data_IF_437021167126
#
_entry.id   IF_437021167126
#
_cell.length_a   1.000
_cell.length_b   1.000
_cell.length_c   1.000
_cell.angle_alpha   90.00
_cell.angle_beta   90.00
_cell.angle_gamma   90.00
#
_symmetry.space_group_name_H-M   'P 1'
#
loop_
_entity.id
_entity.type
_entity.pdbx_description
1 polymer ?
#
# COMPACT_ATOMS: atom_id res chain seq x y z
N UNK A 1 19.24 7.76 27.57
CA UNK A 1 18.58 8.87 26.81
C UNK A 1 18.29 8.79 25.59
N UNK A 2 17.00 9.10 25.11
CA UNK A 2 16.47 8.59 23.90
C UNK A 2 15.35 9.88 23.36
N UNK A 3 16.15 10.76 23.80
CA UNK A 3 15.90 12.48 23.66
C UNK A 3 16.44 13.09 22.13
N UNK A 4 15.94 13.41 21.47
CA UNK A 4 15.99 14.01 20.09
C UNK A 4 15.51 15.46 20.45
N UNK A 5 16.64 16.33 19.72
CA UNK A 5 16.56 17.54 20.10
C UNK A 5 16.15 18.06 18.34
N UNK A 6 14.77 18.41 18.52
CA UNK A 6 14.06 18.57 17.11
C UNK A 6 13.28 20.18 17.15
N UNK A 7 14.12 21.02 16.19
CA UNK A 7 13.25 22.47 15.92
C UNK A 7 11.65 22.75 15.36
N UNK A 8 11.19 21.36 14.62
CA UNK A 8 9.99 21.65 14.12
C UNK A 8 9.46 20.49 14.77
N UNK A 9 7.65 20.67 14.23
CA UNK A 9 7.16 19.56 14.79
C UNK A 9 6.67 18.47 13.68
N UNK A 10 5.88 17.42 13.79
CA UNK A 10 5.61 16.20 13.14
C UNK A 10 5.11 17.21 11.72
N UNK A 11 4.25 18.04 11.73
CA UNK A 11 3.93 18.49 10.62
C UNK A 11 4.68 19.48 10.26
N UNK A 12 5.55 19.92 10.10
CA UNK A 12 6.83 20.62 9.56
C UNK A 12 6.92 22.10 10.10
N UNK A 13 5.97 22.18 10.99
CA UNK A 13 5.85 23.80 11.59
C UNK A 13 7.18 24.09 12.36
N UNK A 14 7.34 25.35 12.25
CA UNK A 14 8.92 25.94 13.13
C UNK A 14 8.09 25.83 14.68
N UNK A 15 9.34 25.44 15.37
CA UNK A 15 8.60 25.01 17.26
C UNK A 15 9.40 26.79 17.22
N UNK A 16 9.15 27.46 18.39
CA UNK A 16 9.71 28.56 19.10
C UNK A 16 10.85 28.36 19.62
N UNK A 17 11.18 27.35 20.62
CA UNK A 17 12.48 26.74 21.13
C UNK A 17 12.48 25.72 20.55
N UNK A 18 13.75 24.96 20.27
CA UNK A 18 14.28 23.45 19.95
C UNK A 18 13.75 22.62 21.24
N UNK A 19 13.17 21.89 21.45
CA UNK A 19 12.91 20.55 22.46
C UNK A 19 13.30 19.62 22.13
N UNK A 20 13.40 18.76 22.92
CA UNK A 20 14.20 17.64 23.82
C UNK A 20 12.76 16.51 23.60
N UNK A 21 12.43 16.02 22.50
CA UNK A 21 11.58 15.02 22.55
C UNK A 21 11.75 13.69 22.23
N UNK A 22 10.31 12.28 22.82
CA UNK A 22 10.92 10.90 22.79
C UNK A 22 10.41 10.82 21.53
N UNK A 23 11.26 9.72 20.85
CA UNK A 23 11.20 9.77 19.40
C UNK A 23 11.42 7.95 19.32
N UNK A 24 10.36 6.97 20.06
CA UNK A 24 11.13 5.52 20.00
C UNK A 24 10.25 4.81 19.27
N UNK A 25 8.95 5.15 19.09
CA UNK A 25 8.30 4.48 17.64
C UNK A 25 7.50 3.15 18.33
N UNK A 26 7.84 2.64 19.33
CA UNK A 26 7.07 1.76 20.79
C UNK A 26 5.81 2.34 21.12
N UNK A 27 4.59 1.53 21.67
CA UNK A 27 3.51 1.57 22.40
C UNK A 27 2.99 3.41 22.36
N UNK A 28 1.61 3.53 21.84
CA UNK A 28 1.31 5.02 21.80
C UNK A 28 2.13 5.79 21.49
N UNK A 29 3.09 5.86 20.23
CA UNK A 29 3.94 6.79 19.70
C UNK A 29 3.65 6.71 18.58
N UNK A 30 3.59 8.45 18.21
CA UNK A 30 3.21 8.49 16.53
C UNK A 30 4.62 9.34 15.61
N UNK A 31 5.95 8.91 16.59
CA UNK A 31 6.83 9.26 15.57
C UNK A 31 8.09 8.31 16.53
N UNK A 32 8.75 8.27 14.65
CA UNK A 32 10.25 7.19 15.45
C UNK A 32 11.29 8.26 14.54
N UNK A 33 12.02 8.25 15.23
CA UNK A 33 13.35 8.16 15.39
C UNK A 33 13.99 8.10 13.42
N UNK A 34 14.74 9.12 12.81
CA UNK A 34 15.29 8.75 11.66
C UNK A 34 16.49 7.94 11.74
N UNK A 35 16.82 7.54 10.66
CA UNK A 35 18.16 6.11 10.82
C UNK A 35 19.93 7.50 11.22
N UNK A 36 19.58 8.27 11.21
CA UNK A 36 20.77 9.36 11.71
C UNK A 36 20.41 9.76 13.25
N UNK A 37 19.61 9.38 13.95
CA UNK A 37 18.86 9.48 15.06
C UNK A 37 18.98 11.11 15.51
N UNK A 38 18.41 11.82 14.86
CA UNK A 38 19.02 13.47 15.09
C UNK A 38 17.75 14.12 14.29
N UNK A 39 16.44 13.33 14.11
CA UNK A 39 14.64 13.99 13.38
C UNK A 39 14.00 12.80 14.06
N UNK A 40 12.70 13.46 14.76
CA UNK A 40 11.23 12.07 14.71
C UNK A 40 11.34 12.45 13.29
N UNK A 41 11.05 11.25 12.93
CA UNK A 41 9.59 11.24 11.57
C UNK A 41 8.49 10.37 12.04
N UNK A 42 7.02 11.11 11.43
CA UNK A 42 6.28 10.51 11.49
C UNK A 42 5.32 9.38 11.20
N UNK A 43 5.37 8.28 12.03
CA UNK A 43 5.34 7.00 11.59
C UNK A 43 4.01 7.09 10.26
N UNK A 44 3.93 5.71 9.56
CA UNK A 44 3.22 5.91 8.21
C UNK A 44 1.71 5.61 8.69
N UNK A 45 0.83 5.99 8.23
CA UNK A 45 -0.63 6.56 8.54
C UNK A 45 -1.50 4.95 8.88
N UNK A 46 -1.19 3.60 8.28
CA UNK A 46 -1.48 2.53 8.44
C UNK A 46 -1.19 2.04 10.01
N UNK A 47 0.01 2.22 9.67
CA UNK A 47 0.83 1.70 11.48
C UNK A 47 0.14 2.36 12.77
N UNK A 48 0.15 3.43 12.54
CA UNK A 48 -0.98 4.45 13.53
C UNK A 48 -2.26 3.96 13.89
N UNK A 49 -3.25 3.62 11.97
CA UNK A 49 -4.28 3.08 12.25
C UNK A 49 -4.86 1.97 13.34
N UNK A 50 -3.47 0.98 12.42
CA UNK A 50 -3.63 -0.18 13.30
C UNK A 50 -3.28 -0.79 15.02
N UNK A 51 -2.01 -0.01 14.88
CA UNK A 51 -1.43 -0.30 15.97
C UNK A 51 -1.32 1.16 16.85
N UNK A 52 -1.55 2.36 16.50
CA UNK A 52 -1.21 3.45 16.91
C UNK A 52 0.65 3.57 17.43
N UNK A 53 1.13 3.05 16.42
CA UNK A 53 2.78 3.00 16.44
C UNK A 53 3.49 3.15 15.31
N UNK A 54 4.66 2.79 15.23
CA UNK A 54 5.64 2.98 14.36
C UNK A 54 5.86 1.36 13.80
N UNK A 55 5.67 0.41 14.40
CA UNK A 55 5.42 -1.44 14.61
C UNK A 55 4.08 -1.65 13.87
N UNK A 56 4.47 -2.83 13.20
CA UNK A 56 3.16 -3.61 12.50
C UNK A 56 3.84 -4.64 13.52
N UNK A 57 3.43 -5.04 14.32
CA UNK A 57 3.26 -6.28 15.45
C UNK A 57 2.50 -7.51 15.15
N UNK A 58 2.52 -8.25 15.32
CA UNK A 58 1.76 -9.76 15.21
C UNK A 58 0.77 -9.34 16.09
N UNK A 59 -0.58 -9.79 15.69
CA UNK A 59 -0.94 -10.61 14.34
C UNK A 59 -1.21 -9.60 12.80
N UNK A 60 -0.86 -8.68 12.82
CA UNK A 60 -0.85 -7.68 11.44
C UNK A 60 0.08 -8.49 10.52
N UNK A 61 -0.55 -7.40 9.28
CA UNK A 61 -0.05 -8.21 7.99
C UNK A 61 1.08 -7.19 7.37
N UNK A 62 2.49 -7.29 7.29
CA UNK A 62 3.34 -6.18 7.09
C UNK A 62 3.35 -6.22 5.41
N UNK A 63 3.16 -5.95 4.86
CA UNK A 63 3.27 -5.66 3.04
C UNK A 63 3.40 -4.56 2.15
N UNK A 64 4.09 -4.41 1.36
CA UNK A 64 4.45 -3.25 0.56
C UNK A 64 5.06 -1.65 1.45
N UNK A 65 5.34 -2.34 2.29
CA UNK A 65 5.61 -1.16 3.81
C UNK A 65 4.51 -0.13 4.05
N UNK A 66 2.89 -1.14 4.14
CA UNK A 66 2.00 -0.32 5.02
C UNK A 66 1.92 -1.77 5.90
N UNK A 67 0.85 -1.96 7.06
CA UNK A 67 0.72 -2.39 8.20
C UNK A 67 -0.97 -2.69 7.94
N UNK A 68 -1.16 -3.92 7.67
CA UNK A 68 -3.08 -4.47 7.67
C UNK A 68 -3.26 -4.83 8.62
N UNK A 69 -4.03 -4.51 9.28
CA UNK A 69 -4.84 -5.69 10.46
C UNK A 69 -5.40 -6.63 9.78
N UNK A 70 -5.35 -7.76 10.27
CA UNK A 70 -5.72 -9.08 10.03
C UNK A 70 -7.06 -9.80 10.36
N UNK A 71 -7.72 -8.93 11.12
CA UNK A 71 -8.82 -9.27 10.97
C UNK A 71 -9.81 -8.04 10.07
N UNK A 72 -9.88 -8.84 8.88
CA UNK A 72 -10.57 -8.15 7.94
C UNK A 72 -10.59 -8.99 6.54
N UNK A 73 -11.07 -8.98 5.82
CA UNK A 73 -11.13 -9.81 4.32
C UNK A 73 -10.23 -9.14 3.34
N UNK A 74 -9.04 -9.65 3.65
CA UNK A 74 -7.50 -9.80 2.84
C UNK A 74 -7.59 -10.35 1.60
N UNK A 75 -7.16 -9.59 0.64
CA UNK A 75 -7.40 -10.56 -0.95
C UNK A 75 -6.40 -11.52 -0.84
N UNK A 76 -6.70 -12.33 -1.66
CA UNK A 76 -6.20 -13.61 -2.31
C UNK A 76 -4.75 -13.16 -2.25
N UNK A 77 -4.01 -14.30 -1.89
CA UNK A 77 -1.82 -13.83 -1.94
C UNK A 77 -1.80 -13.95 -3.83
N UNK A 78 -1.33 -12.44 -3.86
CA UNK A 78 -1.39 -12.75 -5.16
C UNK A 78 0.41 -13.14 -5.80
N UNK A 79 0.19 -13.43 -7.42
CA UNK A 79 0.85 -14.44 -7.98
C UNK A 79 2.45 -13.13 -8.62
N UNK A 80 3.47 -12.87 -8.40
CA UNK A 80 4.52 -12.19 -8.63
C UNK A 80 5.22 -12.82 -9.57
N UNK A 81 5.00 -13.55 -10.00
CA UNK A 81 6.07 -13.67 -11.63
C UNK A 81 4.80 -13.62 -12.92
N UNK A 82 5.55 -12.92 -14.16
CA UNK A 82 5.11 -12.23 -14.99
C UNK A 82 5.72 -13.33 -16.43
N UNK A 83 4.79 -13.78 -17.14
CA UNK A 83 5.28 -13.98 -18.64
C UNK A 83 6.01 -13.42 -19.00
N UNK A 84 7.29 -13.25 -19.80
CA UNK A 84 7.70 -12.98 -21.23
C UNK A 84 7.47 -13.50 -22.04
N UNK A 85 6.34 -13.24 -22.89
CA UNK A 85 6.38 -14.60 -24.16
C UNK A 85 7.21 -13.79 -25.32
N UNK A 86 8.40 -13.23 -25.18
CA UNK A 86 9.34 -13.35 -26.32
C UNK A 86 10.15 -14.02 -25.87
N UNK A 87 10.11 -15.18 -24.78
CA UNK A 87 11.16 -15.94 -24.52
C UNK A 87 10.70 -17.13 -24.04
N UNK A 88 9.30 -17.10 -23.91
CA UNK A 88 8.72 -18.19 -23.65
C UNK A 88 8.47 -18.45 -21.78
N UNK A 89 9.35 -18.18 -21.20
CA UNK A 89 9.70 -18.06 -20.06
C UNK A 89 8.81 -17.18 -19.03
N UNK A 90 8.75 -17.79 -17.67
CA UNK A 90 8.17 -16.85 -16.57
C UNK A 90 9.06 -16.51 -15.62
N UNK A 91 9.22 -14.83 -15.19
CA UNK A 91 9.91 -14.54 -14.39
C UNK A 91 9.56 -14.07 -13.23
N UNK A 92 10.22 -13.86 -11.66
CA UNK A 92 9.81 -13.44 -11.01
C UNK A 92 9.92 -11.79 -10.99
N UNK A 93 8.72 -11.22 -10.79
CA UNK A 93 8.66 -9.31 -11.06
C UNK A 93 9.07 -9.31 -9.61
N UNK A 94 10.49 -8.44 -8.82
CA UNK A 94 10.58 -7.55 -7.69
C UNK A 94 9.75 -6.58 -7.78
N UNK A 95 9.51 -6.01 -8.64
CA UNK A 95 8.20 -4.93 -8.87
C UNK A 95 7.15 -5.54 -7.97
N UNK A 96 5.98 -6.42 -8.35
CA UNK A 96 5.48 -7.09 -8.18
C UNK A 96 5.09 -8.14 -6.77
N UNK A 97 6.48 -8.19 -6.51
CA UNK A 97 6.93 -8.65 -4.93
C UNK A 97 6.27 -7.96 -4.37
N UNK A 98 7.23 -6.75 -4.53
CA UNK A 98 7.04 -5.60 -2.92
C UNK A 98 5.92 -5.08 -3.35
N UNK A 99 4.73 -4.61 -4.29
CA UNK A 99 4.25 -3.65 -4.52
C UNK A 99 2.59 -4.42 -4.52
N UNK A 100 2.63 -5.81 -5.47
CA UNK A 100 1.30 -6.26 -5.86
C UNK A 100 0.14 -6.69 -4.82
N UNK A 101 0.69 -7.09 -3.61
CA UNK A 101 -0.19 -7.41 -2.60
C UNK A 101 -0.96 -6.12 -1.83
N UNK A 102 0.04 -5.29 -1.16
CA UNK A 102 0.22 -4.36 -0.75
C UNK A 102 -0.99 -3.54 -1.58
N UNK A 103 -0.96 -3.25 -3.14
CA UNK A 103 -1.63 -2.28 -3.82
C UNK A 103 -2.95 -2.90 -3.55
N UNK A 104 -3.29 -3.78 -3.97
CA UNK A 104 -4.50 -4.57 -3.89
C UNK A 104 -5.07 -4.83 -2.49
N UNK A 105 -4.38 -4.90 -1.61
CA UNK A 105 -4.65 -4.66 -0.29
C UNK A 105 -5.40 -3.01 0.36
N UNK A 106 -4.78 -2.37 -0.32
CA UNK A 106 -4.83 -0.74 0.41
C UNK A 106 -6.42 -0.29 -0.66
N UNK A 107 -6.15 -1.10 -2.18
CA UNK A 107 -7.09 -0.43 -2.52
C UNK A 107 -8.26 -0.62 -2.10
N UNK A 108 -8.16 -2.16 -1.48
CA UNK A 108 -10.01 -2.88 -1.40
C UNK A 108 -10.39 -2.39 0.17
N UNK A 109 -9.43 -2.18 0.99
CA UNK A 109 -9.69 -1.85 2.43
C UNK A 109 -9.93 -0.64 2.38
N UNK A 110 -8.84 -0.06 2.06
CA UNK A 110 -9.42 1.60 2.49
C UNK A 110 -9.78 2.39 0.90
N UNK A 111 -9.92 1.86 0.12
CA UNK A 111 -10.74 2.42 -1.14
C UNK A 111 -9.09 3.65 -1.78
N UNK A 112 -8.18 3.19 -1.57
CA UNK A 112 -6.62 4.01 -1.55
C UNK A 112 -7.01 4.05 -3.48
N UNK A 113 -7.19 5.11 -4.03
CA UNK A 113 -7.39 5.58 -5.36
C UNK A 113 -5.94 4.85 -5.91
N UNK A 114 -4.90 5.99 -5.70
CA UNK A 114 -3.33 5.10 -5.77
C UNK A 114 -2.94 3.97 -6.47
N UNK A 115 -3.54 3.00 -5.36
CA UNK A 115 -3.68 1.54 -5.16
C UNK A 115 -4.31 1.40 -5.92
N UNK A 116 -5.44 1.44 -6.15
CA UNK A 116 -6.21 0.99 -7.04
C UNK A 116 -5.67 0.88 -8.43
N UNK A 117 -5.04 2.14 -8.55
CA UNK A 117 -4.97 2.40 -10.19
C UNK A 117 -3.04 1.93 -10.19
N UNK A 118 -2.42 1.60 -9.29
CA UNK A 118 -1.70 1.02 -9.28
C UNK A 118 -1.21 -0.41 -9.90
N UNK A 119 -2.82 -1.54 -8.94
CA UNK A 119 -3.30 -2.84 -9.04
C UNK A 119 -3.70 -2.88 -10.94
N UNK A 120 -4.44 -1.52 -11.14
CA UNK A 120 -4.72 -1.26 -12.70
C UNK A 120 -3.84 -1.94 -13.57
N UNK A 121 -2.42 -0.98 -13.56
CA UNK A 121 -1.19 -0.58 -13.91
C UNK A 121 -0.75 -2.21 -13.99
N UNK A 122 -0.19 -3.21 -13.19
CA UNK A 122 -0.40 -3.69 -13.09
C UNK A 122 -0.42 -5.13 -13.65
N UNK A 123 -2.09 -5.41 -13.93
CA UNK A 123 -2.75 -5.84 -14.69
C UNK A 123 -2.23 -5.75 -16.22
N UNK A 124 -2.55 -4.61 -16.45
CA UNK A 124 -2.13 -4.38 -17.99
C UNK A 124 -0.33 -4.65 -18.35
N UNK A 125 0.91 -4.40 -17.15
CA UNK A 125 1.99 -5.05 -16.82
C UNK A 125 2.45 -6.43 -17.26
N UNK A 126 0.93 -7.58 -16.81
CA UNK A 126 0.67 -8.91 -17.10
C UNK A 126 -0.09 -9.51 -17.99
N UNK A 127 -0.14 -8.15 -19.13
CA UNK A 127 -0.54 -8.77 -20.61
C UNK A 127 -2.19 -9.03 -20.17
N UNK A 128 -2.60 -8.49 -19.30
CA UNK A 128 -4.22 -8.51 -19.15
C UNK A 128 -4.56 -10.06 -19.07
N UNK A 129 -3.61 -10.71 -18.98
CA UNK A 129 -3.45 -12.08 -18.14
C UNK A 129 -4.76 -12.54 -17.62
N UNK A 130 -5.65 -13.23 -17.68
CA UNK A 130 -6.85 -13.28 -16.55
C UNK A 130 -6.50 -15.16 -16.89
N UNK A 131 -5.60 -15.72 -15.81
CA UNK A 131 -5.74 -17.21 -15.41
C UNK A 131 -6.98 -17.28 -14.87
N UNK A 132 -7.54 -18.42 -14.81
CA UNK A 132 -8.49 -19.06 -13.20
C UNK A 132 -7.71 -19.78 -12.63
N UNK A 133 -6.60 -20.31 -13.00
CA UNK A 133 -5.48 -21.03 -11.57
C UNK A 133 -5.10 -20.44 -10.76
N UNK A 134 -4.60 -18.92 -10.93
CA UNK A 134 -3.56 -18.57 -9.73
C UNK A 134 -4.10 -16.61 -10.14
N UNK A 135 -4.60 -16.02 -8.67
CA UNK A 135 -4.61 -14.74 -8.57
C UNK A 135 -3.69 -13.94 -9.06
N UNK A 136 -3.86 -13.26 -10.60
CA UNK A 136 -2.40 -12.62 -10.67
C UNK A 136 -2.77 -10.88 -10.56
N UNK A 137 -2.36 -10.40 -11.63
CA UNK A 137 -2.68 -8.53 -11.08
C UNK A 137 -3.75 -8.10 -11.09
N UNK A 138 -4.18 -9.60 -12.82
CA UNK A 138 -5.90 -9.00 -13.37
C UNK A 138 -6.57 -9.71 -12.18
N UNK A 139 -6.46 -10.92 -12.15
CA UNK A 139 -7.18 -12.06 -11.12
C UNK A 139 -7.63 -10.78 -9.47
N UNK A 140 -6.32 -10.21 -9.13
CA UNK A 140 -6.82 -9.62 -8.14
C UNK A 140 -7.69 -8.31 -8.23
N UNK A 141 -7.19 -7.44 -9.82
CA UNK A 141 -8.08 -6.85 -9.49
C UNK A 141 -9.75 -6.54 -9.89
N UNK A 142 -10.22 -7.83 -10.77
CA UNK A 142 -11.52 -8.43 -10.62
C UNK A 142 -11.65 -8.81 -9.40
N UNK A 143 -10.93 -9.65 -8.54
CA UNK A 143 -11.76 -9.55 -6.98
C UNK A 143 -11.95 -8.15 -6.41
N UNK A 144 -10.87 -7.30 -6.71
CA UNK A 144 -11.66 -6.18 -6.11
C UNK A 144 -12.58 -5.62 -6.56
N UNK A 145 -12.71 -5.74 -8.01
CA UNK A 145 -14.31 -4.75 -8.26
C UNK A 145 -15.18 -6.11 -8.39
N UNK A 146 -15.59 -7.10 -8.21
CA UNK A 146 -16.08 -7.50 -8.08
C UNK A 146 -17.00 -7.66 -6.62
N UNK A 147 -16.38 -7.69 -5.91
CA UNK A 147 -16.45 -7.64 -4.32
C UNK A 147 -16.96 -6.32 -3.90
N UNK A 148 -16.74 -5.26 -4.70
CA UNK A 148 -17.00 -3.48 -4.92
C UNK A 148 -18.51 -3.12 -5.87
N UNK A 149 -18.71 -4.10 -6.67
CA UNK A 149 -19.51 -2.98 -7.81
C UNK A 149 -20.98 -3.15 -7.27
N UNK A 150 -21.50 -4.14 -6.42
CA UNK A 150 -22.73 -3.75 -5.75
C UNK A 150 -22.58 -2.36 -4.54
N UNK A 151 -21.49 -1.96 -3.95
CA UNK A 151 -21.48 -0.88 -3.12
C UNK A 151 -21.88 0.29 -3.77
N UNK A 152 -22.77 0.61 -5.19
CA UNK A 152 -22.55 1.63 -6.03
C UNK A 152 -22.36 2.78 -5.60
N UNK A 153 -20.43 3.09 -6.90
CA UNK A 153 -19.67 3.76 -7.24
C UNK A 153 -18.41 2.59 -6.80
N UNK A 154 -17.77 2.39 -7.72
CA UNK A 154 -16.70 1.37 -8.34
C UNK A 154 -15.26 2.16 -7.79
N UNK A 155 -14.86 1.90 -6.72
CA UNK A 155 -13.46 2.29 -6.49
C UNK A 155 -13.64 3.88 -5.83
N UNK A 156 -14.88 4.43 -5.61
CA UNK A 156 -15.24 5.93 -4.68
C UNK A 156 -14.04 6.63 -5.04
N UNK A 157 -14.21 7.09 -6.83
CA UNK A 157 -13.23 7.84 -7.53
C UNK A 157 -14.58 8.55 -8.57
N UNK A 158 -15.08 9.72 -8.24
CA UNK A 158 -15.94 10.35 -8.87
C UNK A 158 -14.95 11.24 -10.37
N UNK A 159 -15.85 10.72 -11.39
CA UNK A 159 -15.48 11.43 -12.62
C UNK A 159 -14.60 9.99 -13.55
N UNK A 160 -14.53 8.86 -12.94
CA UNK A 160 -13.93 7.86 -13.90
C UNK A 160 -15.42 7.56 -15.00
N UNK A 161 -14.79 8.16 -16.44
CA UNK A 161 -16.48 7.50 -17.72
C UNK A 161 -16.84 6.26 -17.46
N UNK A 162 -17.61 5.82 -17.69
CA UNK A 162 -18.14 4.46 -18.55
C UNK A 162 -16.68 4.14 -19.33
N UNK A 163 -16.04 5.30 -20.14
CA UNK A 163 -14.98 4.70 -20.79
C UNK A 163 -13.42 5.31 -20.33
N UNK A 164 -12.68 4.83 -19.79
CA UNK A 164 -11.79 4.26 -18.90
C UNK A 164 -10.45 5.26 -19.91
N UNK A 165 -9.72 5.95 -19.26
CA UNK A 165 -8.24 6.52 -19.72
C UNK A 165 -7.40 5.25 -19.27
N UNK A 166 -7.46 4.23 -20.28
CA UNK A 166 -6.47 3.37 -20.29
C UNK A 166 -6.50 3.33 -21.88
N UNK A 167 -5.25 3.47 -22.82
CA UNK A 167 -5.04 2.44 -23.80
C UNK A 167 -5.57 2.99 -24.87
N UNK A 168 -5.75 3.97 -26.00
CA UNK A 168 -6.22 4.13 -27.10
C UNK A 168 -4.61 4.11 -27.94
N UNK A 169 -4.54 2.78 -28.58
CA UNK A 169 -3.17 2.80 -29.89
C UNK A 169 -4.28 2.23 -30.53
N UNK A 170 -5.24 2.99 -31.32
CA UNK A 170 -6.21 3.00 -31.84
C UNK A 170 -6.27 4.27 -33.20
#
# INVERSE_FOLDING_TARGET
NNEILVERNINGSLLKAALCVRCDGKEQSFSIANTLNNMCKRCQPTFISVNKSCSCSEPNILTGGLCFTSTGNFPPKGITTVRYGKLGITLRSEWFYKNLQASAAACWLYSNLTSCQALGNMCVMNMNSLSSATPDACGLFQYVFANTVGLGTVHSISFWRQSLPWLFYG
#
